data_IF_891953459802
#
_entry.id   IF_891953459802
#
_cell.length_a   1.000
_cell.length_b   1.000
_cell.length_c   1.000
_cell.angle_alpha   90.00
_cell.angle_beta   90.00
_cell.angle_gamma   90.00
#
_symmetry.space_group_name_H-M   'P 1'
#
loop_
_entity.id
_entity.type
_entity.pdbx_description
1 polymer ?
#
# COMPACT_ATOMS: atom_id res chain seq x y z
N UNK A 1 -7.27 -6.97 27.07
CA UNK A 1 -6.38 -7.24 26.00
C UNK A 1 -7.19 -6.75 24.50
N UNK A 2 -7.38 -5.83 24.14
CA UNK A 2 -8.37 -5.10 23.21
C UNK A 2 -7.13 -5.60 22.03
N UNK A 3 -7.68 -5.87 21.26
CA UNK A 3 -7.11 -6.01 19.39
C UNK A 3 -7.59 -5.14 18.66
N UNK A 4 -6.69 -3.23 18.90
CA UNK A 4 -7.33 -2.53 17.80
C UNK A 4 -7.56 -2.64 16.34
N UNK A 5 -8.92 -2.55 16.13
CA UNK A 5 -9.07 -2.84 14.65
C UNK A 5 -8.55 -1.20 14.44
N UNK A 6 -7.36 -1.33 13.95
CA UNK A 6 -6.64 0.02 13.99
C UNK A 6 -7.29 -0.21 12.12
N UNK A 7 -8.27 0.98 12.12
CA UNK A 7 -8.99 1.25 10.47
C UNK A 7 -7.85 1.43 9.39
N UNK A 8 -7.40 0.40 9.07
CA UNK A 8 -6.10 0.54 7.96
C UNK A 8 -6.34 1.86 7.28
N UNK A 9 -5.74 2.89 7.47
CA UNK A 9 -5.67 4.18 7.10
C UNK A 9 -4.80 4.29 5.59
N UNK A 10 -5.94 4.81 4.75
CA UNK A 10 -4.98 4.94 2.99
C UNK A 10 -4.58 6.17 3.22
N UNK A 11 -3.36 6.49 2.79
CA UNK A 11 -2.39 7.33 2.46
C UNK A 11 -2.43 8.14 1.02
N UNK A 12 -2.40 8.77 0.14
CA UNK A 12 -2.21 9.05 -1.15
C UNK A 12 -0.86 8.37 -1.37
N UNK A 13 -0.20 7.97 -2.54
CA UNK A 13 1.24 7.73 -2.66
C UNK A 13 2.74 8.62 -2.57
N UNK A 14 2.37 10.23 -2.39
CA UNK A 14 3.28 10.85 -2.21
C UNK A 14 3.31 11.25 -0.32
N UNK A 15 2.20 11.25 -0.20
CA UNK A 15 2.50 10.65 1.58
C UNK A 15 3.11 9.64 2.06
N UNK A 16 2.58 8.54 1.43
CA UNK A 16 2.96 7.05 2.25
C UNK A 16 4.65 7.41 1.82
N UNK A 17 5.09 8.12 0.79
CA UNK A 17 6.43 7.58 0.30
C UNK A 17 7.26 9.07 1.26
N UNK A 18 6.50 9.83 1.56
CA UNK A 18 7.41 11.04 2.52
C UNK A 18 7.67 10.27 3.82
N UNK A 19 6.39 9.00 4.24
CA UNK A 19 6.56 8.35 5.60
C UNK A 19 7.66 7.56 5.50
N UNK A 20 7.84 6.55 4.27
CA UNK A 20 9.07 5.74 3.97
C UNK A 20 10.15 6.24 3.80
N UNK A 21 10.22 7.45 3.80
CA UNK A 21 11.35 8.00 3.45
C UNK A 21 11.60 8.10 1.41
N UNK A 22 11.05 7.76 0.62
CA UNK A 22 10.81 7.75 -0.62
C UNK A 22 10.66 8.64 -1.67
N UNK A 23 11.18 8.81 -2.73
CA UNK A 23 10.44 9.93 -3.51
C UNK A 23 8.99 9.06 -4.37
N UNK A 24 8.21 9.87 -4.15
CA UNK A 24 6.57 8.81 -4.72
C UNK A 24 7.07 8.18 -5.62
N UNK A 25 8.23 8.21 -7.21
CA UNK A 25 8.60 7.82 -8.29
C UNK A 25 9.26 6.59 -7.92
N UNK A 26 10.10 5.91 -6.80
CA UNK A 26 10.89 5.16 -6.53
C UNK A 26 9.43 4.55 -5.95
N UNK A 27 8.74 4.89 -5.25
CA UNK A 27 7.55 4.14 -4.38
C UNK A 27 6.62 3.76 -5.25
N UNK A 28 5.98 4.73 -6.67
CA UNK A 28 5.27 4.04 -7.97
C UNK A 28 5.98 2.94 -8.48
N UNK A 29 7.70 2.84 -9.05
CA UNK A 29 8.06 1.94 -9.64
C UNK A 29 8.31 0.58 -8.77
N UNK A 30 8.18 1.00 -7.53
CA UNK A 30 8.58 -0.78 -6.40
C UNK A 30 7.00 -0.84 -6.41
N UNK A 31 5.93 -0.47 -6.08
CA UNK A 31 4.81 -0.82 -6.71
C UNK A 31 4.25 -1.50 -7.65
N UNK A 32 4.02 -0.84 -8.97
CA UNK A 32 4.25 -1.17 -9.90
C UNK A 32 4.73 -2.79 -10.83
N UNK A 33 6.42 -2.65 -9.76
CA UNK A 33 7.18 -4.20 -10.42
C UNK A 33 6.35 -5.16 -9.66
N UNK A 34 5.72 -4.74 -8.42
CA UNK A 34 5.12 -6.00 -7.39
C UNK A 34 3.71 -6.31 -7.71
N UNK A 35 3.18 -5.38 -8.59
CA UNK A 35 1.78 -5.38 -8.66
C UNK A 35 1.16 -6.49 -9.35
N UNK A 36 0.15 -7.09 -8.33
CA UNK A 36 -0.52 -8.08 -9.04
C UNK A 36 -1.99 -7.86 -8.77
N UNK A 37 -2.86 -8.68 -9.76
CA UNK A 37 -4.38 -8.29 -10.08
C UNK A 37 -5.05 -9.41 -8.94
N UNK A 38 -5.59 -8.22 -8.46
CA UNK A 38 -6.42 -8.76 -6.98
C UNK A 38 -7.56 -9.05 -7.62
N UNK A 39 -8.90 -10.00 -6.15
CA UNK A 39 -10.08 -11.14 -6.83
C UNK A 39 -11.04 -9.50 -7.50
N UNK A 40 -10.90 -8.37 -6.83
CA UNK A 40 -12.16 -7.08 -7.14
C UNK A 40 -11.50 -6.67 -8.36
N UNK A 41 -10.63 -6.91 -9.39
CA UNK A 41 -10.15 -6.28 -10.85
C UNK A 41 -9.34 -5.32 -10.50
N UNK A 42 -8.69 -4.62 -9.43
CA UNK A 42 -7.82 -4.10 -9.39
C UNK A 42 -6.67 -4.37 -9.22
N UNK A 43 -5.63 -3.51 -9.32
CA UNK A 43 -3.94 -3.97 -9.01
C UNK A 43 -3.97 -3.71 -7.55
N UNK A 44 -3.10 -4.71 -6.69
CA UNK A 44 -2.53 -4.63 -6.02
C UNK A 44 -0.70 -4.57 -5.33
N UNK A 45 -0.07 -4.01 -4.89
CA UNK A 45 1.36 -4.82 -4.35
C UNK A 45 1.72 -4.59 -2.62
N UNK A 46 2.32 -5.90 -2.91
CA UNK A 46 2.24 -5.53 -0.74
C UNK A 46 4.11 -5.89 -0.62
N UNK A 47 4.27 -5.07 -0.08
CA UNK A 47 5.78 -4.83 0.59
C UNK A 47 6.06 -4.41 1.51
N UNK A 48 6.92 -5.50 2.42
CA UNK A 48 7.51 -4.51 3.39
C UNK A 48 6.30 -4.41 4.73
N UNK A 49 5.17 -4.90 4.63
CA UNK A 49 3.49 -4.91 5.32
C UNK A 49 3.05 -3.11 5.25
N UNK A 50 3.51 -2.92 3.68
CA UNK A 50 2.68 -1.72 3.17
C UNK A 50 1.97 -2.95 2.65
N UNK A 51 0.31 -2.26 2.10
CA UNK A 51 -0.80 -2.89 1.47
C UNK A 51 -0.85 -1.78 0.37
N UNK A 52 -0.61 -1.48 -1.06
CA UNK A 52 -0.95 -0.72 -1.64
C UNK A 52 -2.37 -1.18 -3.02
N UNK A 53 -2.61 -0.24 -3.36
CA UNK A 53 -4.44 -0.43 -4.40
C UNK A 53 -3.97 0.33 -5.42
N UNK A 54 -4.37 0.29 -6.82
CA UNK A 54 -4.08 1.00 -8.16
C UNK A 54 -5.63 1.32 -8.30
N UNK A 55 -6.02 2.56 -7.99
CA UNK A 55 -7.33 3.00 -8.63
C UNK A 55 -6.78 4.10 -10.05
N UNK A 56 -7.68 3.25 -10.97
CA UNK A 56 -7.19 3.43 -12.78
C UNK A 56 -6.07 3.99 -12.55
N UNK A 57 -5.17 5.21 -11.95
CA UNK A 57 -3.89 5.82 -12.40
C UNK A 57 -3.20 6.24 -11.07
N UNK A 58 -4.10 5.94 -9.94
CA UNK A 58 -3.66 6.09 -8.59
C UNK A 58 -3.34 5.15 -7.34
N UNK A 59 -2.07 5.59 -6.85
CA UNK A 59 -1.94 4.15 -5.67
C UNK A 59 -2.41 4.95 -4.27
N UNK A 60 -3.03 4.17 -3.71
CA UNK A 60 -3.69 4.04 -2.73
C UNK A 60 -2.76 3.08 -1.32
N UNK A 61 -2.23 3.87 -0.84
CA UNK A 61 -1.05 3.09 0.62
C UNK A 61 -1.64 2.98 1.99
N UNK A 62 -1.61 1.61 2.38
CA UNK A 62 -2.11 1.52 3.64
C UNK A 62 -0.54 0.73 4.08
N UNK A 63 -0.54 1.51 5.34
CA UNK A 63 0.34 0.69 6.58
C UNK A 63 -0.40 -0.06 7.25
N UNK A 64 -0.75 -1.37 7.30
CA UNK A 64 -1.26 -2.16 8.15
C UNK A 64 -0.15 -3.33 8.51
N UNK A 65 -1.00 -3.93 10.04
CA UNK A 65 -0.24 -5.26 10.34
C UNK A 65 0.45 -6.18 9.98
N UNK A 66 1.48 -6.52 10.35
CA UNK A 66 2.26 -7.78 9.90
C UNK A 66 1.21 -9.20 9.66
N UNK A 67 1.75 -9.54 8.69
CA UNK A 67 1.02 -10.66 8.40
C UNK A 67 0.74 -11.40 9.56
N UNK A 68 -0.92 -11.50 9.81
CA UNK A 68 -1.25 -12.80 10.56
C UNK A 68 -1.30 -13.68 9.50
N UNK A 69 -0.64 -15.03 9.64
CA UNK A 69 -0.84 -16.34 9.41
C UNK A 69 -1.46 -17.03 9.76
#
# INVERSE_FOLDING_TARGET
>A
MNRGHTVARWYALREAAEILGLSAGALRKLLERRAQPARDGVYEAHVDGVRARKFTNRWRVSFGEPWNV
#
